data_IF_430649394955
#
_entry.id   IF_430649394955
#
_cell.length_a   1.000
_cell.length_b   1.000
_cell.length_c   1.000
_cell.angle_alpha   90.00
_cell.angle_beta   90.00
_cell.angle_gamma   90.00
#
_symmetry.space_group_name_H-M   'P 1'
#
loop_
_entity.id
_entity.type
_entity.pdbx_description
1 polymer ?
#
# COMPACT_ATOMS: atom_id res chain seq x y z
N UNK A 1 -2.89 5.67 -10.34
CA UNK A 1 -1.93 5.35 -9.82
C UNK A 1 -1.38 4.42 -11.67
N UNK A 2 0.02 4.49 -11.52
CA UNK A 2 0.29 4.19 -13.28
C UNK A 2 0.56 2.75 -13.13
N UNK A 3 0.70 1.99 -13.10
CA UNK A 3 0.58 0.45 -13.71
C UNK A 3 1.77 -0.07 -13.98
N UNK A 4 3.18 -0.41 -13.47
CA UNK A 4 3.96 -1.09 -13.72
C UNK A 4 4.38 -1.81 -12.70
N UNK A 5 5.38 -2.71 -13.46
CA UNK A 5 5.76 -4.11 -12.34
C UNK A 5 4.92 -4.68 -11.38
N UNK A 6 3.79 -5.67 -12.08
CA UNK A 6 2.69 -6.48 -11.41
C UNK A 6 3.10 -7.79 -11.24
N UNK A 7 4.14 -8.55 -11.82
CA UNK A 7 4.58 -9.69 -11.68
C UNK A 7 4.94 -10.20 -10.53
N UNK A 8 5.73 -9.53 -9.31
CA UNK A 8 6.42 -9.00 -7.71
C UNK A 8 4.91 -9.01 -7.08
N UNK A 9 4.19 -7.81 -7.66
CA UNK A 9 2.74 -7.15 -6.70
C UNK A 9 2.23 -8.79 -6.84
N UNK A 10 1.53 -9.71 -8.01
CA UNK A 10 0.85 -10.80 -7.90
C UNK A 10 1.32 -11.66 -7.09
N UNK A 11 2.60 -12.00 -7.09
CA UNK A 11 3.42 -13.04 -6.35
C UNK A 11 3.61 -12.90 -5.10
N UNK A 12 3.72 -11.65 -4.26
CA UNK A 12 3.82 -11.23 -3.20
C UNK A 12 2.03 -11.35 -2.97
N UNK A 13 1.08 -11.06 -3.68
CA UNK A 13 -0.25 -10.85 -3.02
C UNK A 13 -1.33 -12.69 -3.06
N UNK A 14 -0.66 -13.01 -4.35
CA UNK A 14 -0.76 -14.47 -4.09
C UNK A 14 -0.17 -15.66 -2.42
N UNK A 15 0.67 -15.43 -2.12
CA UNK A 15 1.32 -15.30 -1.02
C UNK A 15 0.61 -15.19 -0.02
N UNK A 16 0.29 -13.93 0.28
CA UNK A 16 -0.04 -13.28 1.41
C UNK A 16 -1.42 -13.86 1.49
N UNK A 17 -2.31 -13.98 0.51
CA UNK A 17 -4.31 -14.60 0.70
C UNK A 17 -3.83 -15.80 1.01
N UNK A 18 -2.64 -16.70 0.87
CA UNK A 18 -2.93 -17.80 1.45
C UNK A 18 -3.47 -19.44 0.02
N UNK A 19 -3.15 -20.17 0.77
CA UNK A 19 -3.60 -20.94 -0.03
C UNK A 19 -5.04 -21.52 0.51
N UNK A 20 -6.51 -20.84 0.10
CA UNK A 20 -7.73 -21.59 0.58
C UNK A 20 -8.44 -20.07 0.70
N UNK A 21 -8.27 -19.00 0.35
CA UNK A 21 -8.89 -17.59 0.40
C UNK A 21 -9.19 -17.13 -0.96
N UNK A 22 -10.61 -16.45 -1.27
CA UNK A 22 -10.44 -16.03 -2.66
C UNK A 22 -9.23 -14.96 -2.74
N UNK A 23 -8.67 -14.54 -3.90
CA UNK A 23 -7.81 -13.58 -4.41
C UNK A 23 -8.16 -12.17 -4.08
N UNK A 24 -7.85 -11.66 -3.05
CA UNK A 24 -8.41 -10.30 -2.98
C UNK A 24 -8.43 -9.33 -3.93
N UNK A 25 -9.11 -8.39 -4.02
CA UNK A 25 -8.76 -6.96 -5.23
C UNK A 25 -7.55 -6.33 -5.24
N UNK A 26 -6.70 -6.13 -5.68
CA UNK A 26 -5.55 -5.38 -5.32
C UNK A 26 -5.13 -4.80 -6.65
N UNK A 27 -4.72 -3.47 -6.44
CA UNK A 27 -3.91 -2.26 -7.28
C UNK A 27 -2.76 -2.21 -6.69
N UNK A 28 -1.60 -1.41 -7.41
CA UNK A 28 -0.45 -1.05 -7.24
C UNK A 28 -0.24 0.29 -7.98
N UNK A 29 0.85 0.68 -7.17
CA UNK A 29 0.99 2.17 -7.70
C UNK A 29 2.34 2.84 -7.41
N UNK A 30 2.55 4.11 -7.45
CA UNK A 30 3.25 4.84 -6.97
C UNK A 30 3.02 5.88 -6.22
N UNK A 31 2.83 6.49 -4.94
CA UNK A 31 2.24 7.90 -4.37
C UNK A 31 3.71 8.42 -3.87
N UNK A 32 3.17 9.80 -3.82
CA UNK A 32 4.19 10.64 -3.52
C UNK A 32 4.06 11.17 -2.15
N UNK A 33 4.96 11.26 -1.07
CA UNK A 33 4.96 11.62 0.20
C UNK A 33 5.42 13.31 -0.02
N UNK A 34 4.42 13.95 1.04
CA UNK A 34 4.71 15.70 0.93
C UNK A 34 6.07 16.04 1.16
N UNK A 35 6.57 14.97 2.16
CA UNK A 35 8.09 15.28 2.79
C UNK A 35 8.92 14.27 2.58
N UNK A 36 9.79 14.00 2.05
CA UNK A 36 10.86 12.70 2.43
C UNK A 36 10.53 11.61 3.75
N UNK A 37 10.66 10.70 3.27
CA UNK A 37 10.16 9.70 4.67
C UNK A 37 11.22 8.83 4.77
N UNK A 38 11.66 8.47 6.04
CA UNK A 38 12.38 6.80 6.19
C UNK A 38 11.42 5.71 6.24
N UNK A 39 11.85 4.44 5.87
CA UNK A 39 10.64 3.32 5.55
C UNK A 39 10.36 3.51 7.28
N UNK A 40 10.76 3.58 8.39
CA UNK A 40 10.27 3.18 9.48
C UNK A 40 9.56 3.90 9.75
N UNK A 41 9.37 5.18 9.40
CA UNK A 41 8.64 6.50 9.22
C UNK A 41 6.95 6.61 9.19
N UNK A 42 7.40 5.40 7.61
CA UNK A 42 6.27 5.48 6.42
C UNK A 42 5.70 4.13 6.99
N UNK A 43 6.15 3.41 7.45
CA UNK A 43 5.64 1.59 8.07
C UNK A 43 4.89 2.82 9.29
N UNK A 44 5.69 3.36 10.38
CA UNK A 44 4.83 3.71 11.48
C UNK A 44 3.35 4.00 11.01
N UNK A 45 3.71 5.44 10.05
CA UNK A 45 2.13 6.30 10.26
C UNK A 45 1.18 5.04 9.56
N UNK A 46 1.40 4.39 8.75
CA UNK A 46 0.81 3.80 8.03
C UNK A 46 0.09 2.73 8.72
N UNK A 47 0.75 1.90 9.78
CA UNK A 47 0.02 1.40 11.05
C UNK A 47 -0.68 2.00 11.74
N UNK A 48 -0.03 3.24 12.16
CA UNK A 48 -1.34 4.76 13.58
C UNK A 48 -2.30 4.53 12.19
N UNK A 49 -2.20 5.26 11.46
CA UNK A 49 -3.59 5.18 10.22
C UNK A 49 -4.74 3.61 10.08
N UNK A 50 -4.55 2.95 10.66
CA UNK A 50 -4.71 1.72 9.87
C UNK A 50 -4.47 0.77 9.38
N UNK A 51 -3.72 1.68 7.85
CA UNK A 51 -3.87 1.27 6.59
C UNK A 51 -2.85 -0.09 6.54
N UNK A 52 -1.66 -0.24 7.25
CA UNK A 52 -0.92 -0.66 7.40
C UNK A 52 -0.95 -2.68 6.89
N UNK A 53 -1.10 -2.97 6.21
CA UNK A 53 -1.47 -4.59 5.68
C UNK A 53 -0.50 -5.24 7.33
N UNK A 54 -1.22 -6.33 7.52
CA UNK A 54 -0.82 -8.07 8.69
C UNK A 54 -1.01 -8.87 8.22
N UNK A 55 -0.67 -9.72 8.48
CA UNK A 55 -0.86 -11.12 8.01
C UNK A 55 -1.76 -11.65 8.91
N UNK A 56 -2.87 -12.27 7.87
CA UNK A 56 -4.48 -12.21 8.47
C UNK A 56 -5.32 -11.56 8.38
N UNK A 57 -5.15 -10.46 7.75
CA UNK A 57 -5.81 -9.26 7.50
C UNK A 57 -6.52 -9.43 6.13
N UNK A 58 -7.95 -8.77 6.20
CA UNK A 58 -8.53 -8.95 4.29
C UNK A 58 -8.30 -7.84 3.75
N UNK A 59 -7.50 -6.60 4.55
CA UNK A 59 -7.05 -5.60 3.82
C UNK A 59 -6.05 -4.76 4.23
N UNK A 60 -5.75 -3.97 3.08
CA UNK A 60 -4.38 -3.03 3.65
C UNK A 60 -3.70 -2.62 2.75
N UNK A 61 -2.48 -1.64 2.77
CA UNK A 61 -1.07 -1.43 2.31
C UNK A 61 0.03 -2.02 2.45
N UNK A 62 0.89 -2.92 1.52
CA UNK A 62 2.15 -2.99 2.07
C UNK A 62 3.14 -2.19 0.90
N UNK A 63 4.12 -1.71 1.19
CA UNK A 63 5.46 -0.86 0.87
C UNK A 63 6.11 -1.87 -0.16
N UNK A 64 6.18 -1.61 -0.97
CA UNK A 64 6.75 -2.36 -2.08
C UNK A 64 8.72 -2.12 -2.17
N UNK A 65 9.02 -1.33 -1.53
CA UNK A 65 10.07 -0.57 -1.90
C UNK A 65 10.89 -0.54 -0.44
N UNK A 66 12.17 -0.55 -0.20
CA UNK A 66 13.03 -0.43 0.89
C UNK A 66 13.47 1.12 0.78
N UNK A 67 13.72 1.70 -0.33
CA UNK A 67 14.11 3.32 -0.50
C UNK A 67 13.68 3.94 -1.76
N UNK A 68 12.43 4.52 -1.61
CA UNK A 68 12.28 5.43 -2.45
C UNK A 68 13.79 6.54 -3.00
N UNK A 69 13.56 6.44 -4.38
CA UNK A 69 14.91 7.26 -4.84
C UNK A 69 15.45 9.13 -4.39
N UNK A 70 14.65 9.15 -3.94
CA UNK A 70 13.97 10.91 -3.42
C UNK A 70 13.56 10.70 -2.14
N UNK A 71 12.87 9.61 -1.30
CA UNK A 71 12.57 9.85 -0.21
C UNK A 71 11.20 9.96 -0.34
N UNK A 72 10.19 10.36 -1.14
CA UNK A 72 8.88 10.50 -1.21
C UNK A 72 8.63 9.67 -2.12
N UNK A 73 9.05 9.22 -3.49
CA UNK A 73 8.62 7.80 -4.21
C UNK A 73 8.07 6.56 -3.85
N UNK A 74 6.86 6.35 -2.91
CA UNK A 74 6.61 4.93 -2.62
C UNK A 74 6.08 4.08 -3.27
N UNK A 75 6.22 2.90 -3.59
CA UNK A 75 5.44 1.99 -4.72
C UNK A 75 4.87 1.11 -2.94
N UNK A 76 4.11 1.29 -3.19
CA UNK A 76 2.77 0.46 -3.14
C UNK A 76 1.66 -0.51 -3.26
N UNK A 77 1.11 -1.84 -2.45
CA UNK A 77 0.59 -2.64 -3.39
C UNK A 77 -1.35 -2.10 -2.22
N UNK A 78 -2.00 -1.81 -3.04
CA UNK A 78 -3.25 -1.97 -1.72
C UNK A 78 -3.97 -3.42 -2.12
N UNK A 79 -4.10 -3.71 -0.79
CA UNK A 79 -5.24 -5.14 -1.07
C UNK A 79 -6.86 -4.85 -0.32
N UNK A 80 -8.10 -4.95 -0.67
CA UNK A 80 -9.00 -4.90 -0.28
C UNK A 80 -10.16 -6.12 -0.71
N UNK A 81 -11.32 -6.49 -0.14
CA UNK A 81 -12.27 -7.10 -0.60
C UNK A 81 -12.78 -7.11 -2.04
N UNK A 82 -12.71 -5.38 -2.13
CA UNK A 82 -13.26 -4.98 -3.34
C UNK A 82 -12.96 -3.67 -3.85
N UNK A 83 -13.40 -3.40 -5.27
CA UNK A 83 -13.03 -1.98 -5.63
C UNK A 83 -13.01 -0.76 -4.77
N UNK A 84 -14.38 -1.04 -4.34
CA UNK A 84 -14.49 0.70 -3.56
C UNK A 84 -13.92 0.61 -2.02
N UNK A 85 -13.47 -0.23 -1.68
CA UNK A 85 -12.62 -0.60 -0.61
C UNK A 85 -11.17 -0.24 -0.76
N UNK A 86 -10.66 -0.22 -2.46
CA UNK A 86 -9.17 -0.27 -2.40
C UNK A 86 -9.18 1.56 -3.32
N UNK A 87 -10.45 1.95 -3.55
CA UNK A 87 -10.61 3.35 -3.57
C UNK A 87 -9.97 4.50 -2.48
N UNK A 88 -11.40 3.55 -1.09
CA UNK A 88 -10.90 4.26 0.43
C UNK A 88 -9.34 4.06 0.62
N UNK A 89 -8.46 2.78 0.59
CA UNK A 89 -7.46 2.95 1.12
C UNK A 89 -6.16 3.76 0.53
N UNK A 90 -6.85 3.96 -1.06
CA UNK A 90 -6.02 4.59 -1.78
C UNK A 90 -5.73 6.58 -1.89
N UNK A 91 -7.42 6.55 -1.43
CA UNK A 91 -7.60 8.07 -0.47
C UNK A 91 -7.14 8.11 0.98
N UNK A 92 -6.95 7.24 1.80
CA UNK A 92 -6.35 7.45 3.00
C UNK A 92 -5.33 7.02 3.06
N UNK A 93 -4.29 6.93 2.23
CA UNK A 93 -2.78 6.82 2.21
C UNK A 93 -2.45 8.70 1.88
N UNK A 94 -3.23 9.40 1.62
CA UNK A 94 -2.45 10.72 1.82
C UNK A 94 -1.91 11.01 2.83
N UNK A 95 -3.16 11.21 3.82
CA UNK A 95 -2.70 11.39 5.21
C UNK A 95 -1.19 10.99 5.86
N UNK A 96 -1.39 9.66 5.95
CA UNK A 96 0.17 8.92 6.28
C UNK A 96 1.36 9.61 5.35
N UNK A 97 1.19 9.96 4.82
CA UNK A 97 2.33 10.28 3.64
C UNK A 97 2.29 12.23 3.81
N UNK A 98 1.44 12.53 4.77
CA UNK A 98 1.71 14.52 4.69
C UNK A 98 0.90 15.00 4.32
N UNK A 99 -0.08 14.79 3.10
CA UNK A 99 -1.09 15.61 2.71
C UNK A 99 -2.29 15.67 3.12
N UNK A 100 -1.71 16.79 4.34
CA UNK A 100 -2.89 17.14 5.24
C UNK A 100 -3.69 17.94 4.31
N UNK A 101 -5.00 17.30 4.55
CA UNK A 101 -6.55 18.11 3.66
C UNK A 101 -6.10 18.45 2.02
N UNK A 102 -6.76 18.44 1.37
CA UNK A 102 -7.34 18.73 0.07
C UNK A 102 -8.55 18.91 -0.32
#
# INVERSE_FOLDING_TARGET
>A
MRRTATTTAHALVSRLAGAGHPMPTWDTGTTIAASPLSIDMAVTRLAEAGLGFRPGDAEGVLLCVDHPANGSGWRCTALATDHARLTELEVGLAAPLGHEDL
#
